data_IF_111706344906
#
_entry.id   IF_111706344906
#
_cell.length_a   1.000
_cell.length_b   1.000
_cell.length_c   1.000
_cell.angle_alpha   90.00
_cell.angle_beta   90.00
_cell.angle_gamma   90.00
#
_symmetry.space_group_name_H-M   'P 1'
#
loop_
_entity.id
_entity.type
_entity.pdbx_description
1 polymer ?
#
# COMPACT_ATOMS: atom_id res chain seq x y z
N UNK A 1 -22.08 21.82 -12.15
CA UNK A 1 -21.01 21.94 -13.31
C UNK A 1 -21.49 21.27 -14.51
N UNK A 2 -21.35 22.23 -15.41
CA UNK A 2 -21.61 21.61 -17.06
C UNK A 2 -20.67 20.35 -16.85
N UNK A 3 -21.10 19.65 -18.62
CA UNK A 3 -20.48 18.03 -18.71
C UNK A 3 -18.45 18.87 -19.06
N UNK A 4 -18.76 20.15 -20.16
CA UNK A 4 -18.04 20.60 -20.12
C UNK A 4 -16.84 21.46 -19.42
N UNK A 5 -17.24 22.05 -18.14
CA UNK A 5 -16.87 22.29 -17.25
C UNK A 5 -15.83 21.20 -15.88
N UNK A 6 -16.70 19.95 -16.00
CA UNK A 6 -15.55 19.14 -15.58
C UNK A 6 -14.88 18.49 -15.80
N UNK A 7 -14.85 18.35 -17.54
CA UNK A 7 -13.84 18.10 -18.38
C UNK A 7 -12.63 18.99 -18.11
N UNK A 8 -12.92 20.45 -17.93
CA UNK A 8 -11.94 21.50 -18.30
C UNK A 8 -11.23 21.44 -16.31
N UNK A 9 -12.18 20.68 -15.34
CA UNK A 9 -11.46 20.41 -13.94
C UNK A 9 -10.73 19.37 -13.54
N UNK A 10 -11.20 18.32 -14.53
CA UNK A 10 -10.01 17.09 -14.21
C UNK A 10 -9.15 17.55 -15.06
N UNK A 11 -9.24 18.37 -16.50
CA UNK A 11 -7.43 18.71 -16.76
C UNK A 11 -6.36 19.52 -15.87
N UNK A 12 -7.13 20.64 -15.27
CA UNK A 12 -6.43 21.03 -14.40
C UNK A 12 -5.81 20.35 -12.92
N UNK A 13 -6.94 19.34 -12.45
CA UNK A 13 -6.77 18.30 -11.28
C UNK A 13 -5.32 17.45 -11.99
N UNK A 14 -5.54 16.90 -13.34
CA UNK A 14 -4.11 16.16 -13.81
C UNK A 14 -3.12 16.78 -13.80
N UNK A 15 -2.87 18.29 -14.14
CA UNK A 15 -1.99 18.98 -14.44
C UNK A 15 -1.58 19.18 -12.89
N UNK A 16 -2.01 19.37 -12.02
CA UNK A 16 -1.76 19.28 -10.22
C UNK A 16 -1.28 18.14 -10.10
N UNK A 17 -1.33 17.00 -10.41
CA UNK A 17 -1.28 15.65 -10.15
C UNK A 17 0.08 15.26 -11.10
N UNK A 18 0.63 15.64 -11.95
CA UNK A 18 1.80 14.77 -13.23
C UNK A 18 2.83 16.20 -12.08
N UNK A 19 2.67 17.26 -12.22
CA UNK A 19 3.48 18.28 -11.01
C UNK A 19 3.95 17.71 -9.71
N UNK A 20 2.49 16.98 -9.24
CA UNK A 20 3.26 16.88 -7.88
C UNK A 20 4.05 15.02 -8.20
N UNK A 21 4.00 14.34 -9.22
CA UNK A 21 3.95 12.90 -9.22
C UNK A 21 5.83 13.49 -9.64
N UNK A 22 5.85 14.70 -10.98
CA UNK A 22 7.87 15.21 -10.70
C UNK A 22 8.50 15.75 -10.11
N UNK A 23 7.21 16.56 -9.09
CA UNK A 23 8.19 17.21 -7.66
C UNK A 23 8.01 16.50 -6.50
N UNK A 24 7.93 15.23 -6.12
CA UNK A 24 7.84 14.22 -5.10
C UNK A 24 6.46 15.20 -4.11
N UNK A 25 5.60 15.75 -4.49
CA UNK A 25 5.07 16.24 -3.52
C UNK A 25 3.89 16.03 -3.49
N UNK A 26 2.35 16.19 -3.06
CA UNK A 26 1.55 15.15 -1.94
C UNK A 26 0.73 14.22 -3.59
N UNK A 27 0.20 13.03 -2.87
CA UNK A 27 -0.17 11.75 -3.77
C UNK A 27 -1.69 12.09 -4.43
N UNK A 28 -2.07 11.58 -4.98
CA UNK A 28 -3.04 12.19 -6.02
C UNK A 28 -4.59 12.26 -5.28
N UNK A 29 -4.70 12.04 -4.23
CA UNK A 29 -5.79 11.61 -3.61
C UNK A 29 -6.06 12.91 -2.49
N UNK A 30 -4.31 13.19 -1.98
CA UNK A 30 -4.30 14.45 -1.52
C UNK A 30 -4.65 16.32 -2.52
N UNK A 31 -4.23 15.65 -3.36
CA UNK A 31 -4.28 17.01 -4.57
C UNK A 31 -5.49 17.01 -4.96
N UNK A 32 -6.38 16.28 -5.34
CA UNK A 32 -7.86 16.09 -5.32
C UNK A 32 -8.57 16.64 -3.98
N UNK A 33 -8.26 16.20 -2.90
CA UNK A 33 -9.16 16.67 -1.84
C UNK A 33 -8.91 18.13 -1.95
N UNK A 34 -7.39 18.88 -2.06
CA UNK A 34 -7.39 20.03 -2.17
C UNK A 34 -8.12 20.83 -3.13
N UNK A 35 -8.02 20.40 -4.04
CA UNK A 35 -8.31 21.07 -5.35
C UNK A 35 -10.01 21.15 -5.16
N UNK A 36 -10.28 20.23 -4.25
CA UNK A 36 -12.13 20.19 -4.41
C UNK A 36 -12.68 21.07 -2.90
N UNK A 37 -11.17 21.36 -1.92
CA UNK A 37 -11.79 22.41 -0.75
C UNK A 37 -11.95 24.07 -1.94
N UNK A 38 -10.47 23.77 -2.35
CA UNK A 38 -10.76 25.19 -2.93
C UNK A 38 -12.51 25.93 -3.70
N UNK A 39 -12.55 24.65 -4.74
CA UNK A 39 -13.85 24.82 -5.57
C UNK A 39 -15.28 24.17 -5.02
N UNK A 40 -15.35 25.20 -4.03
CA UNK A 40 -16.89 25.24 -3.01
C UNK A 40 -18.16 25.29 -3.85
N UNK A 41 -18.08 25.63 -5.36
CA UNK A 41 -19.60 25.71 -5.89
C UNK A 41 -19.55 24.33 -6.48
N UNK A 42 -18.63 23.15 -6.50
CA UNK A 42 -18.89 21.55 -6.77
C UNK A 42 -19.97 21.01 -5.61
N UNK A 43 -20.60 20.50 -6.62
CA UNK A 43 -21.48 19.57 -5.48
C UNK A 43 -21.15 18.26 -5.63
N UNK A 44 -21.48 17.60 -4.60
CA UNK A 44 -21.47 15.72 -4.33
C UNK A 44 -20.83 15.06 -5.52
N UNK A 45 -22.21 15.70 -6.48
CA UNK A 45 -21.92 15.28 -7.69
C UNK A 45 -21.40 15.21 -8.78
N UNK A 46 -20.59 17.03 -8.48
CA UNK A 46 -19.95 17.16 -9.43
C UNK A 46 -18.65 16.78 -9.17
N UNK A 47 -18.06 16.40 -7.99
CA UNK A 47 -16.72 16.31 -7.45
C UNK A 47 -17.02 14.37 -7.89
N UNK A 48 -17.71 13.67 -7.52
CA UNK A 48 -17.38 12.38 -8.27
C UNK A 48 -17.54 12.15 -9.61
N UNK A 49 -18.09 12.76 -10.41
CA UNK A 49 -17.75 13.01 -11.71
C UNK A 49 -16.52 13.08 -12.15
N UNK A 50 -16.01 14.14 -11.92
CA UNK A 50 -14.35 14.69 -11.91
C UNK A 50 -13.61 14.05 -11.54
N UNK A 51 -13.83 13.18 -10.27
CA UNK A 51 -13.01 12.42 -9.49
C UNK A 51 -12.98 11.08 -10.49
N UNK A 52 -13.96 10.84 -11.02
CA UNK A 52 -13.96 9.43 -11.82
C UNK A 52 -13.40 9.93 -13.49
N UNK A 53 -13.17 11.30 -14.10
CA UNK A 53 -12.32 11.24 -14.71
C UNK A 53 -11.11 11.10 -14.69
N UNK A 54 -10.88 11.95 -13.77
CA UNK A 54 -9.39 12.22 -12.87
C UNK A 54 -8.79 10.64 -13.21
N UNK A 55 -9.61 9.61 -11.84
CA UNK A 55 -8.52 8.27 -11.83
C UNK A 55 -8.88 7.68 -13.44
N UNK A 56 -9.99 7.42 -14.07
CA UNK A 56 -10.12 6.81 -15.20
C UNK A 56 -8.67 7.32 -16.16
N UNK A 57 -8.47 8.40 -16.38
CA UNK A 57 -7.21 9.11 -17.12
C UNK A 57 -5.95 8.58 -15.89
N UNK A 58 -5.54 8.43 -14.81
CA UNK A 58 -4.46 8.20 -14.30
C UNK A 58 -4.51 6.49 -14.12
N UNK A 59 -5.92 5.73 -14.44
CA UNK A 59 -5.41 4.24 -14.69
C UNK A 59 -4.98 4.05 -16.62
N UNK A 60 -5.70 4.93 -17.59
CA UNK A 60 -5.45 5.03 -18.87
C UNK A 60 -3.70 5.07 -19.25
N UNK A 61 -3.14 5.59 -18.37
CA UNK A 61 -1.75 5.72 -19.30
C UNK A 61 -0.64 5.01 -18.20
N UNK A 62 0.22 3.81 -18.52
CA UNK A 62 1.53 3.73 -18.18
C UNK A 62 2.59 4.63 -17.27
N UNK A 63 2.59 4.73 -18.39
CA UNK A 63 3.79 6.97 -18.33
C UNK A 63 2.59 8.11 -17.97
N UNK A 64 3.62 9.00 -17.59
CA UNK A 64 3.00 10.11 -17.21
C UNK A 64 2.80 10.70 -18.31
N UNK A 65 1.34 11.24 -18.49
CA UNK A 65 1.12 12.22 -19.92
C UNK A 65 1.72 13.54 -19.96
N UNK A 66 2.25 14.43 -21.05
CA UNK A 66 2.55 15.44 -20.83
C UNK A 66 1.63 16.65 -19.62
N UNK A 67 0.38 16.49 -20.05
CA UNK A 67 -0.46 17.30 -19.67
C UNK A 67 -2.21 16.47 -19.18
N UNK A 68 -2.30 16.96 -18.35
CA UNK A 68 -4.03 16.74 -18.38
C UNK A 68 -4.82 16.75 -19.07
N UNK A 69 -4.61 17.93 -20.46
CA UNK A 69 -5.25 18.00 -21.35
C UNK A 69 -5.06 16.39 -22.45
N UNK A 70 -3.88 16.66 -22.94
CA UNK A 70 -3.04 15.64 -23.57
C UNK A 70 -3.99 14.01 -22.60
N UNK A 71 -3.73 13.52 -21.41
CA UNK A 71 -4.45 12.81 -20.72
C UNK A 71 -5.73 12.44 -21.38
N UNK A 72 -6.53 13.98 -20.79
CA UNK A 72 -8.17 13.80 -21.51
C UNK A 72 -8.35 13.15 -23.00
N UNK A 73 -8.13 13.66 -23.82
CA UNK A 73 -7.99 13.82 -25.60
C UNK A 73 -7.12 11.86 -25.37
N UNK A 74 -6.53 11.06 -25.30
CA UNK A 74 -5.38 10.20 -25.07
C UNK A 74 -6.79 9.05 -24.41
N UNK A 75 -7.62 9.49 -23.60
CA UNK A 75 -8.91 8.52 -23.23
C UNK A 75 -9.87 7.98 -24.57
N UNK A 76 -9.41 8.97 -25.41
CA UNK A 76 -10.32 8.21 -26.69
C UNK A 76 -11.30 7.61 -26.59
N UNK A 77 -12.34 8.79 -26.01
CA UNK A 77 -14.24 8.63 -25.26
C UNK A 77 -14.46 9.94 -26.43
N UNK A 78 -15.65 9.61 -26.62
CA UNK A 78 -16.40 10.41 -27.84
C UNK A 78 -17.39 11.54 -27.02
N UNK A 79 -17.51 11.24 -25.51
CA UNK A 79 -18.19 12.11 -24.77
C UNK A 79 -17.38 13.13 -24.21
N UNK A 80 -16.31 12.54 -23.78
CA UNK A 80 -15.22 13.49 -23.44
C UNK A 80 -14.82 14.61 -24.41
N UNK A 81 -14.53 14.16 -25.68
CA UNK A 81 -14.04 14.99 -26.67
C UNK A 81 -15.22 15.76 -27.52
N UNK A 82 -16.43 15.77 -27.59
CA UNK A 82 -17.58 16.48 -27.65
C UNK A 82 -17.74 17.52 -27.12
N UNK A 83 -16.81 17.60 -25.69
CA UNK A 83 -16.79 18.79 -24.29
C UNK A 83 -15.53 19.78 -24.61
N UNK A 84 -14.63 19.52 -25.75
CA UNK A 84 -13.63 20.27 -25.95
C UNK A 84 -14.38 21.70 -27.21
N UNK A 85 -14.13 22.43 -27.07
CA UNK A 85 -15.15 23.71 -28.19
C UNK A 85 -16.80 23.75 -27.41
N UNK A 86 -17.15 23.23 -26.61
CA UNK A 86 -18.55 23.26 -26.37
C UNK A 86 -18.92 24.39 -25.69
N UNK A 87 -18.33 25.43 -25.44
CA UNK A 87 -18.38 26.71 -24.79
C UNK A 87 -18.36 26.67 -23.27
N UNK A 88 -18.59 28.12 -22.73
CA UNK A 88 -18.69 28.26 -21.46
C UNK A 88 -17.26 27.79 -20.82
N UNK A 89 -17.61 27.08 -19.60
CA UNK A 89 -15.90 27.28 -18.25
C UNK A 89 -15.55 25.80 -18.84
N UNK A 90 -15.80 25.59 -19.79
CA UNK A 90 -14.96 24.19 -20.97
C UNK A 90 -13.84 24.02 -21.49
N UNK A 91 -12.86 23.23 -21.84
CA UNK A 91 -11.80 22.99 -22.58
C UNK A 91 -11.96 23.86 -24.19
N UNK A 92 -10.92 24.47 -24.57
CA UNK A 92 -11.03 24.74 -25.88
C UNK A 92 -10.63 23.81 -26.59
N UNK A 93 -11.41 24.36 -28.14
CA UNK A 93 -11.64 23.27 -29.14
C UNK A 93 -10.35 22.57 -29.62
N UNK A 94 -10.58 21.35 -29.64
CA UNK A 94 -9.01 20.44 -30.48
C UNK A 94 -8.53 20.88 -31.89
N UNK A 95 -7.15 21.02 -31.42
CA UNK A 95 -6.48 21.31 -32.78
C UNK A 95 -6.16 20.12 -33.80
N UNK A 96 -5.79 20.03 -34.27
CA UNK A 96 -4.94 19.07 -35.47
C UNK A 96 -4.00 18.35 -35.22
N UNK A 97 -3.32 18.99 -35.03
CA UNK A 97 -1.94 18.45 -34.48
C UNK A 97 -1.44 18.64 -32.32
N UNK A 98 -3.05 18.48 -32.10
CA UNK A 98 -3.10 18.22 -30.64
C UNK A 98 -2.28 17.04 -30.26
N UNK A 99 -1.20 17.36 -28.62
CA UNK A 99 -0.94 15.79 -28.24
C UNK A 99 -1.45 14.93 -27.37
N UNK A 100 -1.62 14.04 -27.92
CA UNK A 100 -3.03 12.72 -27.15
C UNK A 100 -1.63 11.63 -26.52
N UNK A 101 -2.17 11.46 -25.42
CA UNK A 101 -1.52 10.08 -24.66
C UNK A 101 -1.82 8.80 -24.92
N UNK A 102 -1.35 8.31 -25.58
CA UNK A 102 -1.30 6.82 -25.79
C UNK A 102 -1.68 5.68 -24.94
N UNK A 103 -2.29 4.96 -24.93
CA UNK A 103 -2.94 3.92 -23.70
C UNK A 103 -1.83 2.75 -23.38
N UNK A 104 -2.03 2.97 -22.19
CA UNK A 104 -0.36 1.65 -21.92
C UNK A 104 -1.02 1.25 -20.26
N UNK A 105 -0.56 0.16 -19.89
CA UNK A 105 -0.68 -0.07 -18.94
C UNK A 105 0.31 0.29 -18.09
N UNK A 106 1.81 0.32 -17.89
CA UNK A 106 2.75 0.50 -17.90
C UNK A 106 3.55 0.82 -18.99
N UNK A 107 4.70 2.11 -17.98
CA UNK A 107 5.81 2.40 -18.80
C UNK A 107 6.88 1.09 -19.24
N UNK A 108 7.01 1.38 -20.80
CA UNK A 108 7.86 0.31 -20.63
C UNK A 108 9.37 0.05 -20.02
N UNK A 109 10.01 0.84 -19.40
CA UNK A 109 11.29 0.54 -18.03
C UNK A 109 10.67 -0.15 -17.20
N UNK A 110 9.31 -0.08 -16.65
CA UNK A 110 9.07 -0.75 -15.98
C UNK A 110 8.52 -2.24 -15.72
N UNK A 111 8.36 -2.50 -17.34
CA UNK A 111 8.03 -4.05 -17.26
C UNK A 111 9.38 -4.54 -17.21
N UNK A 112 10.55 -4.79 -17.54
CA UNK A 112 11.37 -5.10 -17.16
C UNK A 112 11.52 -5.08 -15.16
N UNK A 113 11.18 -4.76 -15.04
CA UNK A 113 11.26 -4.79 -13.29
C UNK A 113 10.18 -6.11 -12.44
N UNK A 114 8.93 -5.85 -13.30
CA UNK A 114 8.24 -7.08 -12.91
C UNK A 114 8.72 -8.55 -12.89
N UNK A 115 7.73 -8.95 -11.68
CA UNK A 115 8.27 -10.61 -11.44
C UNK A 115 7.52 -11.01 -12.99
N UNK A 116 8.59 -12.09 -13.60
CA UNK A 116 7.87 -13.50 -14.49
C UNK A 116 6.24 -13.63 -14.39
N UNK A 117 5.85 -13.97 -13.12
CA UNK A 117 4.68 -14.37 -12.90
C UNK A 117 3.87 -12.88 -12.87
N UNK A 118 4.40 -11.70 -13.14
CA UNK A 118 2.94 -10.55 -13.07
C UNK A 118 3.47 -10.06 -14.85
N UNK A 119 2.45 -10.75 -15.32
CA UNK A 119 2.03 -10.50 -17.23
C UNK A 119 1.30 -9.67 -17.08
N UNK A 120 1.17 -9.30 -18.19
CA UNK A 120 0.01 -8.26 -18.88
C UNK A 120 -1.45 -8.18 -18.19
N UNK A 121 -1.71 -9.48 -18.04
CA UNK A 121 -3.08 -9.29 -17.40
C UNK A 121 -3.25 -9.04 -16.01
N UNK A 122 -1.95 -9.30 -15.38
CA UNK A 122 -1.94 -9.38 -13.67
C UNK A 122 -1.61 -7.74 -13.68
N UNK A 123 -0.75 -7.24 -14.53
CA UNK A 123 -0.67 -5.57 -14.84
C UNK A 123 -1.62 -5.03 -15.26
N UNK A 124 -3.09 -5.56 -16.11
CA UNK A 124 -4.22 -4.95 -16.14
C UNK A 124 -4.81 -4.91 -14.77
N UNK A 125 -5.11 -6.09 -13.68
CA UNK A 125 -5.15 -6.22 -12.72
C UNK A 125 -5.04 -5.26 -12.00
N UNK A 126 -3.47 -4.33 -11.52
CA UNK A 126 -3.23 -3.27 -10.88
C UNK A 126 -3.67 -2.16 -11.39
N UNK A 127 -4.67 -2.23 -12.11
CA UNK A 127 -4.93 -1.22 -12.76
C UNK A 127 -6.70 -0.99 -12.28
N UNK A 128 -7.14 -2.23 -12.05
CA UNK A 128 -8.67 -2.16 -11.85
C UNK A 128 -8.53 -1.31 -10.46
N UNK A 129 -10.11 -1.79 -9.68
CA UNK A 129 -10.37 -1.59 -8.44
C UNK A 129 -10.32 -2.66 -7.68
N UNK A 130 -9.82 -1.68 -6.40
CA UNK A 130 -9.37 -2.80 -5.44
C UNK A 130 -10.72 -3.57 -4.93
N UNK A 131 -10.89 -4.49 -3.94
CA UNK A 131 -11.90 -4.49 -2.44
C UNK A 131 -12.04 -4.04 -1.62
N UNK A 132 -12.63 -3.64 -1.07
CA UNK A 132 -12.58 -3.35 0.45
C UNK A 132 -12.74 -4.39 1.41
N UNK A 133 -11.49 -4.70 2.36
CA UNK A 133 -11.71 -5.39 2.85
C UNK A 133 -11.32 -4.73 4.67
N UNK A 134 -11.63 -5.77 5.54
CA UNK A 134 -11.63 -5.28 7.19
C UNK A 134 -11.25 -6.40 7.61
N UNK A 135 -10.06 -5.97 8.59
CA UNK A 135 -10.02 -7.22 9.28
C UNK A 135 -10.80 -7.01 11.07
N UNK A 136 -10.92 -7.94 11.51
CA UNK A 136 -11.65 -8.11 12.29
C UNK A 136 -10.56 -8.37 13.64
N UNK A 137 -10.76 -7.68 14.41
CA UNK A 137 -9.61 -7.25 15.62
C UNK A 137 -10.28 -7.99 16.69
N UNK A 138 -10.02 -9.13 16.96
CA UNK A 138 -9.58 -10.30 17.68
C UNK A 138 -9.65 -10.65 18.92
N UNK A 139 -9.23 -9.41 19.39
CA UNK A 139 -9.00 -8.16 20.97
C UNK A 139 -10.09 -8.44 21.17
N UNK A 140 -11.79 -7.69 20.50
CA UNK A 140 -12.68 -7.11 20.81
C UNK A 140 -13.72 -7.82 20.29
N UNK A 141 -13.79 -8.65 19.31
CA UNK A 141 -15.08 -9.71 18.63
C UNK A 141 -14.08 -10.99 17.88
N UNK A 142 -15.36 -11.46 17.77
CA UNK A 142 -15.03 -12.67 17.05
C UNK A 142 -15.54 -12.70 15.63
N UNK A 143 -15.01 -13.17 14.51
CA UNK A 143 -15.49 -13.26 13.08
C UNK A 143 -16.99 -13.30 12.80
N UNK A 144 -17.82 -13.91 13.69
CA UNK A 144 -19.27 -14.26 13.09
C UNK A 144 -19.79 -13.17 14.03
N UNK A 145 -19.53 -12.84 14.79
CA UNK A 145 -20.36 -11.30 15.95
C UNK A 145 -20.30 -10.11 14.50
N UNK A 146 -18.93 -9.87 14.00
CA UNK A 146 -18.92 -9.04 13.31
C UNK A 146 -19.22 -8.76 11.69
N UNK A 147 -19.59 -10.20 11.34
CA UNK A 147 -20.05 -10.40 9.90
C UNK A 147 -21.66 -10.42 10.07
N UNK A 148 -22.34 -10.87 11.46
CA UNK A 148 -23.57 -10.59 12.16
C UNK A 148 -24.19 -9.11 11.99
N UNK A 149 -23.37 -8.69 12.42
CA UNK A 149 -23.60 -6.83 12.59
C UNK A 149 -23.59 -6.19 11.28
N UNK A 150 -22.14 -6.59 10.40
CA UNK A 150 -21.77 -5.34 9.25
C UNK A 150 -22.25 -6.31 7.90
N UNK A 151 -22.60 -7.21 7.75
CA UNK A 151 -22.75 -8.76 6.86
C UNK A 151 -21.02 -8.53 6.41
N UNK A 152 -20.83 -8.77 4.80
CA UNK A 152 -19.40 -8.93 4.22
C UNK A 152 -19.15 -10.44 3.51
N UNK A 153 -18.35 -10.87 2.61
CA UNK A 153 -18.06 -12.23 2.25
C UNK A 153 -16.44 -12.46 2.92
N UNK A 154 -16.88 -13.82 3.79
CA UNK A 154 -15.31 -13.70 3.98
C UNK A 154 -14.43 -13.97 3.15
N UNK A 155 -13.31 -14.03 3.36
CA UNK A 155 -12.04 -14.10 2.38
C UNK A 155 -11.33 -15.36 2.62
N UNK A 156 -11.59 -16.39 1.60
CA UNK A 156 -10.91 -17.51 1.94
C UNK A 156 -9.50 -17.57 2.67
N UNK A 157 -9.10 -18.49 3.36
CA UNK A 157 -7.83 -18.42 3.87
C UNK A 157 -7.08 -17.40 4.38
N UNK A 158 -7.72 -16.16 4.67
CA UNK A 158 -7.57 -15.05 5.31
C UNK A 158 -8.69 -14.45 6.46
N UNK A 159 -8.57 -15.31 7.74
CA UNK A 159 -9.61 -16.02 8.73
C UNK A 159 -10.25 -14.69 9.29
N UNK A 160 -9.59 -13.55 9.35
CA UNK A 160 -9.89 -12.40 9.66
C UNK A 160 -10.86 -11.16 8.95
N UNK A 161 -10.93 -11.72 7.69
CA UNK A 161 -10.82 -11.13 6.49
C UNK A 161 -12.29 -10.63 6.31
N UNK A 162 -13.01 -10.15 6.35
CA UNK A 162 -14.47 -9.60 5.45
C UNK A 162 -14.35 -8.45 4.86
N UNK A 163 -14.77 -9.09 3.51
CA UNK A 163 -14.73 -8.44 2.19
C UNK A 163 -16.36 -7.72 2.02
N UNK A 164 -16.16 -6.40 1.26
CA UNK A 164 -17.38 -5.77 1.22
C UNK A 164 -17.18 -5.31 -0.33
N UNK A 165 -18.69 -4.43 -0.87
CA UNK A 165 -18.57 -3.58 -2.20
C UNK A 165 -17.73 -2.18 -1.96
N UNK A 166 -17.71 -1.92 -3.29
CA UNK A 166 -17.04 -1.08 -3.33
C UNK A 166 -17.67 0.09 -2.66
N UNK A 167 -16.77 1.30 -2.23
CA UNK A 167 -17.64 2.34 -1.60
C UNK A 167 -18.36 2.45 0.11
N UNK A 168 -18.14 1.06 0.17
CA UNK A 168 -18.81 0.82 1.98
C UNK A 168 -18.30 1.67 3.14
N UNK A 169 -19.05 2.14 3.62
CA UNK A 169 -18.41 3.30 4.30
C UNK A 169 -18.78 2.83 5.85
N UNK A 170 -17.52 2.34 6.54
CA UNK A 170 -17.16 2.32 7.88
C UNK A 170 -16.34 3.43 8.88
N UNK A 171 -16.15 4.28 8.18
CA UNK A 171 -15.75 5.05 9.08
C UNK A 171 -16.38 5.79 10.20
N UNK A 172 -18.02 5.71 9.80
CA UNK A 172 -19.04 6.16 10.76
C UNK A 172 -19.78 5.22 11.70
N UNK A 173 -19.15 3.83 11.14
CA UNK A 173 -19.88 2.64 11.85
C UNK A 173 -19.32 2.31 13.64
N UNK A 174 -19.96 1.64 14.30
CA UNK A 174 -19.64 1.80 15.92
C UNK A 174 -18.54 0.33 15.73
N UNK A 175 -18.72 -0.37 14.72
CA UNK A 175 -17.56 -1.56 14.62
C UNK A 175 -16.68 -0.97 14.65
N UNK A 176 -16.32 -0.02 13.61
CA UNK A 176 -14.94 0.59 13.26
C UNK A 176 -14.50 1.49 14.54
N UNK A 177 -15.43 2.26 14.60
CA UNK A 177 -15.57 3.29 16.18
C UNK A 177 -15.17 2.63 17.57
N UNK A 178 -15.18 1.39 17.67
CA UNK A 178 -15.44 0.26 18.79
C UNK A 178 -13.93 -0.13 18.92
N UNK A 179 -13.14 -0.12 17.43
CA UNK A 179 -11.93 -1.24 17.19
C UNK A 179 -12.58 -2.33 16.96
N UNK A 180 -13.56 -3.23 16.35
CA UNK A 180 -13.64 -4.22 16.48
C UNK A 180 -13.13 -4.49 14.79
N UNK A 181 -12.85 -3.87 14.33
CA UNK A 181 -12.08 -3.90 13.21
C UNK A 181 -11.29 -2.75 12.21
N UNK A 182 -10.06 -3.50 11.81
CA UNK A 182 -9.54 -2.16 11.15
C UNK A 182 -9.74 -2.49 9.56
N UNK A 183 -9.10 -1.39 9.14
CA UNK A 183 -9.18 -1.44 7.28
C UNK A 183 -7.87 -1.89 7.12
N UNK A 184 -7.71 -2.88 6.47
CA UNK A 184 -6.42 -3.10 6.40
C UNK A 184 -7.15 -4.64 4.48
N UNK A 185 -6.42 -4.65 3.73
CA UNK A 185 -5.85 -5.79 2.49
C UNK A 185 -5.54 -6.69 2.77
N UNK A 186 -6.56 -8.03 2.37
CA UNK A 186 -6.33 -9.22 2.80
C UNK A 186 -5.36 -10.09 3.03
N UNK A 187 -4.30 -9.82 1.51
CA UNK A 187 -2.73 -9.76 1.59
C UNK A 187 -1.77 -9.92 2.63
N UNK A 188 -2.23 -8.37 3.22
CA UNK A 188 -1.69 -7.13 4.23
C UNK A 188 -2.01 -7.93 5.79
N UNK A 189 -2.72 -8.20 5.64
CA UNK A 189 -3.31 -9.57 7.30
C UNK A 189 -2.58 -11.02 7.14
N UNK A 190 -2.06 -11.30 6.03
CA UNK A 190 -1.38 -12.68 6.40
C UNK A 190 0.17 -12.22 6.69
N UNK A 191 0.75 -11.24 6.53
CA UNK A 191 2.13 -10.88 6.79
C UNK A 191 2.29 -11.08 7.96
N UNK A 192 1.58 -10.66 9.13
CA UNK A 192 1.58 -10.92 10.36
C UNK A 192 0.83 -12.49 10.79
N UNK A 193 0.58 -13.10 9.94
CA UNK A 193 0.61 -14.73 10.12
C UNK A 193 1.48 -15.18 9.73
N UNK A 194 2.43 -14.77 8.96
CA UNK A 194 3.95 -14.82 8.74
C UNK A 194 4.66 -15.05 9.99
N UNK A 195 4.46 -14.00 10.49
CA UNK A 195 5.37 -13.50 11.66
C UNK A 195 5.31 -14.42 13.02
N UNK A 196 3.91 -15.39 13.44
CA UNK A 196 3.82 -16.57 13.56
C UNK A 196 4.24 -15.78 15.59
N UNK A 197 3.46 -14.51 15.37
CA UNK A 197 3.71 -14.28 16.50
C UNK A 197 2.51 -14.83 17.89
N UNK A 198 3.02 -14.83 19.16
CA UNK A 198 2.32 -15.74 20.17
C UNK A 198 2.41 -14.88 21.18
N UNK A 199 1.31 -15.37 22.60
CA UNK A 199 1.99 -14.69 23.95
C UNK A 199 2.75 -14.68 24.76
N UNK A 200 3.23 -13.56 24.98
CA UNK A 200 4.58 -13.37 25.98
C UNK A 200 5.51 -13.64 24.78
N UNK A 201 5.83 -12.94 23.59
CA UNK A 201 6.49 -12.61 22.92
C UNK A 201 7.34 -11.07 22.94
N UNK A 202 7.98 -11.22 22.64
CA UNK A 202 8.72 -9.85 22.25
C UNK A 202 8.74 -9.45 20.94
N UNK A 203 8.06 -8.14 20.72
CA UNK A 203 8.10 -8.16 19.04
C UNK A 203 8.02 -6.96 18.57
N UNK A 204 9.15 -6.33 17.31
CA UNK A 204 9.78 -5.32 16.87
C UNK A 204 8.76 -5.04 15.85
N UNK A 205 7.95 -4.23 15.13
CA UNK A 205 7.37 -3.70 13.90
C UNK A 205 8.39 -2.48 13.48
N UNK A 206 9.43 -3.10 12.93
CA UNK A 206 10.06 -1.83 12.41
C UNK A 206 10.38 -0.37 11.13
N UNK A 207 9.08 -0.55 10.85
CA UNK A 207 8.58 -0.16 9.78
C UNK A 207 6.98 0.03 9.51
N UNK A 208 6.53 0.04 11.08
CA UNK A 208 4.82 0.23 11.48
C UNK A 208 3.95 1.05 10.60
N UNK A 209 4.68 2.40 10.59
CA UNK A 209 3.81 3.76 9.68
C UNK A 209 2.82 3.98 10.70
N UNK A 210 1.40 3.77 10.31
CA UNK A 210 0.54 3.97 11.57
C UNK A 210 -0.60 2.63 11.79
N UNK A 211 0.46 1.76 11.98
CA UNK A 211 0.70 0.11 13.06
C UNK A 211 -0.23 -0.63 12.44
N UNK A 212 -1.10 -0.69 11.19
CA UNK A 212 -2.10 -1.44 10.72
C UNK A 212 -1.38 -3.10 10.79
N UNK A 213 0.00 -3.35 10.62
CA UNK A 213 0.58 -4.62 11.01
C UNK A 213 0.65 -4.86 12.43
N UNK A 214 1.12 -3.89 13.32
CA UNK A 214 1.50 -3.72 14.48
C UNK A 214 0.24 -3.93 15.31
N UNK A 215 -1.12 -3.46 14.80
CA UNK A 215 -2.45 -4.40 15.63
C UNK A 215 -2.77 -5.65 15.50
N UNK A 216 -2.25 -5.85 14.17
CA UNK A 216 -2.66 -7.47 13.77
C UNK A 216 -1.39 -8.17 14.81
N UNK A 217 -0.38 -8.07 15.03
CA UNK A 217 0.49 -8.53 15.55
C UNK A 217 0.00 -8.44 17.03
N UNK A 218 -0.97 -7.80 17.73
CA UNK A 218 -1.35 -7.59 18.90
C UNK A 218 -2.43 -8.22 19.30
N UNK A 219 -3.14 -8.85 18.16
CA UNK A 219 -4.45 -9.84 18.24
C UNK A 219 -3.39 -11.14 17.89
N UNK A 220 -2.52 -11.22 17.38
CA UNK A 220 -2.07 -12.73 17.01
C UNK A 220 -1.59 -12.79 18.60
N UNK A 221 -0.69 -12.21 19.29
CA UNK A 221 -0.14 -12.28 20.67
C UNK A 221 -1.46 -12.30 21.93
N UNK A 222 -2.78 -11.88 21.14
CA UNK A 222 -3.58 -11.85 22.39
C UNK A 222 -3.84 -10.96 23.81
N UNK A 223 -2.79 -10.04 23.07
CA UNK A 223 -2.53 -8.82 24.29
C UNK A 223 -1.38 -8.97 25.30
N UNK A 224 -0.83 -9.93 24.77
CA UNK A 224 0.26 -10.44 25.73
C UNK A 224 1.69 -10.47 25.11
N UNK A 225 2.63 -10.05 26.31
CA UNK A 225 4.21 -9.71 25.72
C UNK A 225 4.31 -8.42 25.43
N UNK A 226 5.36 -8.46 25.19
CA UNK A 226 5.39 -6.91 24.53
C UNK A 226 5.44 -6.59 22.88
N UNK A 227 5.02 -5.30 22.34
CA UNK A 227 4.78 -5.18 21.09
C UNK A 227 5.69 -3.78 21.21
N UNK A 228 6.76 -2.99 19.86
CA UNK A 228 7.45 -2.12 20.10
C UNK A 228 6.90 -1.67 18.49
N UNK A 229 6.74 -0.76 18.41
CA UNK A 229 6.35 -0.09 17.02
C UNK A 229 7.26 1.02 16.47
N UNK A 230 8.18 0.66 15.62
CA UNK A 230 9.25 1.77 15.55
C UNK A 230 8.95 2.46 14.05
N UNK A 231 9.27 3.67 13.74
CA UNK A 231 8.96 4.50 12.24
C UNK A 231 9.63 5.71 12.06
N UNK A 232 11.06 5.95 11.21
CA UNK A 232 11.10 7.04 10.79
C UNK A 232 10.20 8.45 10.95
N UNK A 233 9.25 8.00 10.17
CA UNK A 233 7.86 8.80 9.69
C UNK A 233 6.80 9.52 11.03
N UNK A 234 7.39 10.67 11.83
CA UNK A 234 6.75 11.16 12.81
C UNK A 234 5.11 10.96 12.72
N UNK A 235 4.98 11.67 11.47
CA UNK A 235 3.27 12.34 10.82
C UNK A 235 2.55 11.02 11.06
N UNK A 236 3.17 9.73 10.66
CA UNK A 236 2.68 8.29 10.41
C UNK A 236 2.64 7.86 12.24
N UNK A 237 3.69 7.71 12.91
CA UNK A 237 3.65 7.01 14.02
C UNK A 237 2.70 7.57 15.29
N UNK A 238 2.85 8.93 14.90
CA UNK A 238 1.70 9.78 15.60
C UNK A 238 0.33 9.11 15.69
N UNK A 239 -0.50 8.83 14.75
CA UNK A 239 -1.64 8.00 14.45
C UNK A 239 -1.89 6.62 15.03
N UNK A 240 -0.51 5.72 15.66
CA UNK A 240 -0.73 4.93 16.18
C UNK A 240 -1.28 4.45 17.90
N UNK A 241 -0.71 5.75 19.05
CA UNK A 241 -1.27 5.47 19.90
C UNK A 241 -2.97 5.47 20.26
N UNK A 242 -3.80 6.56 19.44
CA UNK A 242 -5.18 6.45 19.34
C UNK A 242 -5.96 5.17 18.97
N UNK A 243 -5.44 4.62 17.63
CA UNK A 243 -5.92 3.41 16.70
C UNK A 243 -5.36 2.29 18.01
N UNK A 244 -4.41 2.39 18.65
CA UNK A 244 -4.13 1.17 19.65
C UNK A 244 -5.11 0.64 20.92
N UNK A 245 -5.38 2.06 21.38
CA UNK A 245 -6.07 2.44 22.44
C UNK A 245 -7.65 1.61 21.87
N UNK A 246 -7.94 2.19 21.01
CA UNK A 246 -9.26 2.03 20.12
C UNK A 246 -9.42 0.75 20.04
N UNK A 247 -8.19 0.07 19.44
CA UNK A 247 -7.87 -1.04 19.11
C UNK A 247 -7.91 -2.22 20.50
N UNK A 248 -7.90 -1.84 21.20
CA UNK A 248 -7.49 -2.04 22.97
C UNK A 248 -5.97 -2.94 22.83
N UNK A 249 -5.40 -2.95 22.05
CA UNK A 249 -3.75 -2.85 22.25
C UNK A 249 -2.72 -2.12 22.95
N UNK A 250 -1.86 -2.77 23.27
CA UNK A 250 -0.54 -2.02 24.20
C UNK A 250 0.26 -2.00 23.37
N UNK A 251 0.70 -1.43 23.10
CA UNK A 251 2.10 -0.61 22.18
C UNK A 251 3.23 0.09 22.51
N UNK A 252 4.07 0.24 22.88
CA UNK A 252 5.55 0.64 23.16
C UNK A 252 5.77 1.41 21.15
N UNK A 253 5.67 2.84 21.46
CA UNK A 253 6.41 3.64 19.86
C UNK A 253 7.14 3.93 20.12
N UNK A 254 8.28 3.93 19.03
CA UNK A 254 9.63 4.22 19.16
C UNK A 254 10.00 5.47 18.19
N UNK A 255 9.94 6.84 17.59
CA UNK A 255 10.22 7.58 16.83
C UNK A 255 12.35 7.28 16.25
N UNK A 256 12.35 6.87 15.26
CA UNK A 256 13.67 6.33 15.21
C UNK A 256 14.57 7.61 14.10
N UNK A 257 15.29 8.09 14.75
CA UNK A 257 16.49 9.03 13.67
C UNK A 257 17.24 7.70 12.89
N UNK A 258 16.88 8.22 11.43
CA UNK A 258 17.57 7.84 10.38
C UNK A 258 19.33 7.52 10.28
N UNK A 259 19.87 6.83 10.81
CA UNK A 259 21.10 6.42 10.70
C UNK A 259 21.71 6.00 12.19
N UNK A 260 20.58 6.65 12.63
CA UNK A 260 21.34 6.87 14.56
C UNK A 260 19.81 5.76 14.98
N UNK A 261 19.35 4.39 14.57
CA UNK A 261 18.13 3.83 14.76
C UNK A 261 19.09 3.36 15.74
N UNK A 262 20.37 2.50 16.22
CA UNK A 262 20.43 1.78 17.48
C UNK A 262 20.87 2.94 18.88
N UNK A 263 20.55 4.23 18.74
CA UNK A 263 20.43 4.93 19.85
C UNK A 263 18.82 4.46 20.72
N UNK A 264 17.93 4.38 19.50
CA UNK A 264 16.59 3.99 20.27
C UNK A 264 16.40 2.71 20.61
N UNK A 265 17.43 2.23 20.14
CA UNK A 265 17.32 0.45 20.28
C UNK A 265 18.23 -0.19 20.95
N UNK A 266 19.11 0.23 21.69
CA UNK A 266 20.59 -0.52 21.83
C UNK A 266 19.31 -1.42 23.63
N UNK A 267 18.74 -1.12 24.03
CA UNK A 267 17.59 -1.80 25.22
C UNK A 267 16.97 -3.92 24.30
N UNK A 268 17.26 -3.53 23.13
CA UNK A 268 16.85 -4.58 22.21
C UNK A 268 17.53 -5.39 21.56
N UNK A 269 18.95 -5.35 22.04
CA UNK A 269 19.80 -5.93 20.93
C UNK A 269 19.77 -7.18 21.10
N UNK A 270 19.76 -8.67 20.58
CA UNK A 270 19.27 -10.01 20.38
C UNK A 270 18.05 -10.23 21.49
N UNK A 271 17.00 -9.19 22.00
CA UNK A 271 16.00 -10.02 22.12
C UNK A 271 14.75 -10.02 21.59
N UNK A 272 14.34 -9.56 20.78
CA UNK A 272 13.04 -10.20 20.22
C UNK A 272 13.24 -11.30 19.18
N UNK A 273 11.79 -11.67 19.82
CA UNK A 273 11.57 -13.41 19.23
C UNK A 273 10.72 -13.04 17.56
N UNK A 274 10.83 -12.01 17.25
CA UNK A 274 10.01 -11.47 16.18
C UNK A 274 10.48 -10.15 15.62
N UNK A 275 10.64 -9.99 14.51
CA UNK A 275 11.12 -8.82 14.10
C UNK A 275 10.24 -8.68 12.70
N UNK A 276 9.51 -7.59 12.65
CA UNK A 276 8.78 -7.39 11.68
C UNK A 276 9.02 -6.06 10.80
N UNK A 277 9.88 -6.28 9.44
CA UNK A 277 10.18 -5.10 8.42
C UNK A 277 9.06 -4.89 7.09
N UNK A 278 8.37 -4.37 7.08
CA UNK A 278 7.52 -4.09 6.32
C UNK A 278 7.86 -2.61 5.46
N UNK A 279 8.62 -2.88 4.73
CA UNK A 279 9.65 -2.03 4.34
C UNK A 279 9.62 -0.92 3.40
N UNK A 280 9.86 0.46 3.16
CA UNK A 280 9.25 1.62 1.85
C UNK A 280 9.94 1.02 0.62
N UNK A 281 9.14 0.99 -0.02
CA UNK A 281 8.67 0.55 -1.24
C UNK A 281 8.23 0.85 -2.53
N UNK A 282 8.34 0.91 -3.96
CA UNK A 282 7.71 1.08 -4.61
C UNK A 282 6.42 1.05 -5.06
N UNK A 283 5.49 0.15 -4.13
CA UNK A 283 4.50 0.30 -3.99
C UNK A 283 3.85 -0.49 -5.93
N UNK A 284 4.27 -0.86 -5.84
CA UNK A 284 3.75 -1.19 -7.23
C UNK A 284 2.39 -2.83 -7.22
N UNK A 285 2.74 -3.56 -6.13
CA UNK A 285 1.88 -4.11 -5.53
C UNK A 285 0.23 -3.57 -5.28
N UNK A 286 0.31 -2.15 -5.34
CA UNK A 286 -0.77 -1.51 -4.30
C UNK A 286 -1.31 -0.14 -5.46
N UNK A 287 -1.04 -0.28 -6.81
CA UNK A 287 -1.83 0.43 -7.79
C UNK A 287 -3.08 0.50 -8.31
N UNK A 288 -3.77 -0.61 -7.71
CA UNK A 288 -5.30 -0.50 -7.73
C UNK A 288 -5.87 0.13 -7.19
N UNK A 289 -5.17 0.69 -5.45
CA UNK A 289 -5.27 1.61 -4.46
C UNK A 289 -5.10 2.90 -4.92
N UNK A 290 -3.46 3.09 -5.34
CA UNK A 290 -3.10 4.12 -5.81
C UNK A 290 -2.34 4.57 -6.89
N UNK A 291 -3.09 4.59 -8.14
CA UNK A 291 -2.25 3.86 -9.62
C UNK A 291 -1.60 5.10 -10.13
N UNK A 292 -1.42 6.25 -9.21
CA UNK A 292 -0.44 7.09 -9.43
C UNK A 292 0.85 7.07 -9.79
N UNK A 293 1.09 5.90 -7.74
CA UNK A 293 2.24 5.46 -7.71
C UNK A 293 3.18 5.44 -9.01
N UNK A 294 2.68 4.85 -9.75
CA UNK A 294 3.39 4.56 -10.94
C UNK A 294 4.36 5.69 -11.75
N UNK A 295 3.31 6.97 -11.79
CA UNK A 295 4.34 8.03 -12.62
C UNK A 295 5.38 8.29 -11.58
N UNK A 296 5.01 8.04 -9.87
CA UNK A 296 6.21 8.58 -9.25
C UNK A 296 7.66 7.99 -9.33
N UNK A 297 7.49 6.48 -10.28
CA UNK A 297 8.46 6.18 -10.04
C UNK A 297 9.58 6.73 -11.13
N UNK A 298 11.01 6.26 -10.85
CA UNK A 298 11.75 6.62 -11.78
C UNK A 298 12.64 5.37 -11.81
N UNK A 299 13.82 5.25 -12.30
CA UNK A 299 15.20 4.24 -12.12
C UNK A 299 15.62 4.72 -10.94
N UNK A 300 16.38 5.88 -11.31
CA UNK A 300 16.87 6.42 -9.48
C UNK A 300 16.08 6.77 -8.55
N UNK A 301 14.75 6.71 -8.51
CA UNK A 301 13.87 6.17 -6.90
C UNK A 301 14.08 4.81 -6.89
N UNK A 302 13.74 4.11 -7.99
CA UNK A 302 13.67 1.96 -7.30
C UNK A 302 15.15 2.13 -6.88
N UNK A 303 16.18 2.45 -7.67
CA UNK A 303 17.38 2.38 -6.71
C UNK A 303 17.84 2.79 -5.66
N UNK A 304 17.34 3.82 -5.27
CA UNK A 304 17.73 4.18 -3.95
C UNK A 304 16.20 3.56 -2.48
N UNK A 305 15.14 3.08 -3.30
CA UNK A 305 14.38 2.30 -2.24
C UNK A 305 14.76 1.17 -2.69
N UNK A 306 15.18 0.31 -3.19
CA UNK A 306 16.58 -0.71 -2.93
C UNK A 306 17.63 -0.74 -2.27
N UNK A 307 18.59 0.23 -1.99
CA UNK A 307 19.23 0.70 -1.39
C UNK A 307 18.95 0.83 0.31
N UNK A 308 17.67 1.65 0.41
CA UNK A 308 16.59 1.83 1.90
C UNK A 308 16.50 0.69 1.69
N UNK A 309 16.15 -0.57 1.36
CA UNK A 309 15.63 -1.53 2.00
C UNK A 309 16.56 -2.31 2.67
N UNK A 310 17.70 -2.58 1.91
CA UNK A 310 19.00 -3.32 2.06
C UNK A 310 19.67 -2.79 3.86
N UNK A 311 19.45 -0.99 3.86
CA UNK A 311 19.99 -0.32 4.91
C UNK A 311 19.17 -0.71 6.07
N UNK A 312 17.68 -1.04 6.01
CA UNK A 312 16.52 -1.37 6.69
C UNK A 312 16.77 -2.73 7.35
N UNK A 313 17.18 -3.28 6.43
CA UNK A 313 17.37 -4.61 6.91
C UNK A 313 18.61 -4.95 7.91
N UNK A 314 20.04 -4.41 7.30
CA UNK A 314 20.54 -4.39 7.99
C UNK A 314 20.49 -3.89 9.24
N UNK A 315 20.06 -2.41 9.57
CA UNK A 315 19.57 -1.85 11.05
C UNK A 315 19.01 -2.72 11.90
N UNK A 316 18.05 -3.66 11.17
CA UNK A 316 17.05 -4.06 12.34
C UNK A 316 17.16 -5.49 12.52
N UNK A 317 18.13 -6.18 11.80
CA UNK A 317 18.75 -7.57 12.14
C UNK A 317 19.25 -7.58 13.20
N UNK A 318 20.03 -6.76 13.98
CA UNK A 318 20.96 -7.37 15.32
C UNK A 318 20.09 -7.30 16.34
N UNK A 319 18.71 -6.98 16.21
CA UNK A 319 17.07 -6.82 17.75
C UNK A 319 17.03 -8.69 17.48
N UNK A 320 17.31 -9.19 16.14
CA UNK A 320 16.70 -10.64 16.90
C UNK A 320 17.53 -11.25 17.47
N UNK A 321 16.79 -11.90 18.32
CA UNK A 321 17.57 -12.93 19.48
C UNK A 321 18.15 -14.30 18.59
N UNK A 322 19.30 -14.92 19.12
CA UNK A 322 19.85 -16.15 18.11
C UNK A 322 17.95 -17.48 19.07
N UNK A 323 17.87 -17.89 17.15
CA UNK A 323 16.91 -18.20 16.94
C UNK A 323 15.59 -17.89 16.77
N UNK A 324 15.58 -16.43 16.43
CA UNK A 324 14.25 -15.59 16.54
C UNK A 324 14.02 -15.98 15.41
N UNK A 325 13.37 -14.93 14.44
CA UNK A 325 12.86 -14.43 13.17
C UNK A 325 12.87 -13.00 12.84
N UNK A 326 13.21 -13.05 11.32
CA UNK A 326 12.70 -11.91 10.99
C UNK A 326 11.81 -11.79 9.88
N UNK A 327 10.90 -11.06 9.79
CA UNK A 327 9.86 -11.23 8.65
C UNK A 327 10.19 -10.18 7.60
N UNK A 328 10.19 -9.87 6.28
CA UNK A 328 10.42 -9.07 5.53
C UNK A 328 9.47 -9.45 4.69
N UNK A 329 8.94 -7.70 4.24
CA UNK A 329 7.58 -7.60 3.52
C UNK A 329 7.80 -6.57 2.57
N UNK A 330 7.11 -6.31 1.77
CA UNK A 330 6.89 -4.66 0.52
C UNK A 330 5.94 -5.50 -0.13
N UNK A 331 4.82 -4.61 -0.06
CA UNK A 331 3.98 -3.90 -1.33
C UNK A 331 4.15 -3.94 -2.53
N UNK A 332 5.41 -4.41 -2.71
CA UNK A 332 6.19 -4.18 -4.20
C UNK A 332 5.95 -5.73 -5.33
N UNK A 333 5.35 -5.95 -6.38
CA UNK A 333 5.83 -6.90 -7.43
C UNK A 333 7.26 -6.83 -8.36
N UNK A 334 8.00 -6.17 -8.31
CA UNK A 334 9.19 -5.78 -8.44
C UNK A 334 10.61 -7.19 -7.90
N UNK A 335 11.40 -7.47 -8.59
CA UNK A 335 12.36 -8.57 -8.02
C UNK A 335 13.16 -7.92 -7.56
N UNK A 336 14.07 -6.61 -7.98
CA UNK A 336 14.83 -6.61 -6.89
C UNK A 336 13.97 -5.78 -5.53
N UNK A 337 12.81 -5.79 -5.14
CA UNK A 337 12.54 -5.09 -3.74
C UNK A 337 12.12 -6.59 -2.93
N UNK A 338 11.79 -7.62 -3.95
CA UNK A 338 11.46 -8.79 -3.07
C UNK A 338 12.38 -9.91 -2.87
N UNK A 339 12.76 -10.98 -4.03
CA UNK A 339 13.43 -11.55 -3.65
C UNK A 339 14.86 -12.01 -3.79
N UNK A 340 15.05 -10.98 -4.35
CA UNK A 340 16.54 -9.92 -5.01
C UNK A 340 16.83 -9.55 -3.26
N UNK A 341 16.23 -8.81 -2.89
CA UNK A 341 16.49 -8.31 -1.39
C UNK A 341 16.45 -9.67 -0.27
N UNK A 342 16.25 -10.34 -0.18
CA UNK A 342 16.47 -11.25 0.84
C UNK A 342 17.08 -12.39 0.17
N UNK A 343 18.09 -12.85 -1.20
CA UNK A 343 19.10 -13.29 -2.08
C UNK A 343 20.50 -12.56 -1.66
N UNK A 344 20.16 -10.86 -1.28
CA UNK A 344 21.47 -10.14 -1.06
C UNK A 344 21.79 -10.41 0.19
N UNK A 345 20.27 -9.93 1.29
CA UNK A 345 20.48 -10.31 2.67
C UNK A 345 21.69 -11.60 2.84
N UNK A 346 21.05 -12.66 2.76
CA UNK A 346 21.49 -14.01 3.31
C UNK A 346 22.63 -14.36 2.45
N UNK A 347 23.65 -13.44 1.34
CA UNK A 347 24.72 -13.91 0.88
C UNK A 347 25.05 -13.36 1.80
N UNK A 348 25.05 -12.12 2.43
CA UNK A 348 25.79 -10.72 3.27
C UNK A 348 26.41 -11.53 4.89
N UNK A 349 24.96 -11.92 5.11
CA UNK A 349 24.74 -12.75 6.80
C UNK A 349 25.21 -13.88 6.32
N UNK A 350 26.57 -14.46 7.36
CA UNK A 350 26.59 -15.43 7.59
C UNK A 350 25.17 -15.96 8.94
N UNK A 351 25.13 -17.33 9.12
CA UNK A 351 23.82 -17.61 10.23
C UNK A 351 22.30 -16.67 10.14
N UNK A 352 21.91 -16.86 8.91
CA UNK A 352 20.52 -16.50 8.60
C UNK A 352 20.18 -17.72 7.54
N UNK A 353 19.15 -18.10 7.30
CA UNK A 353 18.31 -19.07 6.75
C UNK A 353 16.97 -18.45 6.31
N UNK A 354 16.27 -18.92 4.94
CA UNK A 354 14.93 -18.85 4.86
C UNK A 354 14.19 -19.61 5.48
N UNK A 355 12.99 -19.64 6.32
CA UNK A 355 12.10 -20.39 6.88
C UNK A 355 10.96 -20.23 5.57
N UNK A 356 10.77 -20.80 4.67
CA UNK A 356 9.62 -20.87 3.64
C UNK A 356 8.29 -21.77 4.18
N UNK A 357 7.95 -20.92 4.93
CA UNK A 357 6.76 -21.80 5.97
C UNK A 357 5.46 -21.67 5.01
N UNK A 358 4.54 -23.04 4.48
CA UNK A 358 3.43 -22.79 3.64
C UNK A 358 2.45 -21.68 4.08
N UNK A 359 2.00 -20.87 2.88
CA UNK A 359 1.28 -20.05 3.26
C UNK A 359 0.00 -20.45 2.34
N UNK A 360 -1.10 -20.12 3.18
CA UNK A 360 -2.24 -20.89 2.09
C UNK A 360 -2.86 -19.90 0.60
N UNK A 361 -2.38 -18.70 0.67
CA UNK A 361 -2.02 -17.49 -0.62
C UNK A 361 -0.78 -17.39 -0.98
N UNK A 362 -0.67 -17.15 -2.17
CA UNK A 362 0.41 -17.00 -2.74
C UNK A 362 1.27 -17.83 -3.93
N UNK A 363 2.63 -17.15 -4.48
CA UNK A 363 2.72 -18.31 -5.31
C UNK A 363 4.60 -18.14 -4.65
N UNK A 364 5.58 -19.19 -4.86
CA UNK A 364 7.05 -18.82 -4.99
C UNK A 364 7.38 -17.96 -5.27
N UNK A 365 8.26 -17.30 -4.96
CA UNK A 365 9.27 -16.48 -5.83
C UNK A 365 10.54 -16.75 -4.86
N UNK A 366 11.65 -16.84 -5.09
CA UNK A 366 12.94 -16.87 -4.62
C UNK A 366 12.33 -17.83 -3.50
N UNK A 367 13.45 -17.42 -2.11
CA UNK A 367 12.81 -17.60 -0.76
C UNK A 367 11.69 -17.53 0.05
N UNK A 368 10.13 -16.67 -1.28
CA UNK A 368 9.38 -16.04 -0.06
C UNK A 368 8.38 -16.36 -1.01
N UNK A 369 7.08 -15.56 -0.32
CA UNK A 369 6.09 -15.73 -1.61
C UNK A 369 5.52 -14.66 -2.18
N UNK A 370 5.12 -14.28 -2.66
CA UNK A 370 4.08 -13.11 -3.75
C UNK A 370 2.80 -13.25 -3.61
N UNK A 371 2.07 -12.75 -3.45
CA UNK A 371 0.42 -12.31 -3.72
C UNK A 371 0.67 -11.42 -4.98
N UNK A 372 -0.63 -11.73 -5.68
CA UNK A 372 -1.08 -10.80 -6.70
C UNK A 372 -2.49 -10.62 -6.94
N UNK A 373 -3.08 -9.87 -7.39
CA UNK A 373 -4.14 -9.19 -8.13
C UNK A 373 -5.32 -10.04 -8.58
N UNK A 374 -5.19 -10.71 -9.40
CA UNK A 374 -6.26 -11.63 -10.26
C UNK A 374 -5.91 -13.09 -9.61
N UNK A 375 -4.75 -13.35 -9.07
CA UNK A 375 -4.65 -14.84 -8.58
C UNK A 375 -5.15 -15.15 -7.21
N UNK A 376 -4.65 -14.08 -6.09
CA UNK A 376 -5.00 -14.29 -4.81
C UNK A 376 -6.27 -12.90 -4.61
N UNK A 377 -6.36 -12.00 -5.12
CA UNK A 377 -7.54 -11.48 -5.34
C UNK A 377 -7.35 -10.20 -3.99
N UNK A 378 -5.87 -10.03 -3.48
CA UNK A 378 -5.22 -9.11 -2.36
C UNK A 378 -4.71 -8.10 -3.67
N UNK A 379 -3.91 -7.30 -2.52
CA UNK A 379 -3.13 -6.68 -3.03
C UNK A 379 -1.74 -7.31 -3.01
N UNK A 380 -0.43 -6.38 -4.00
CA UNK A 380 0.27 -7.55 -4.41
C UNK A 380 0.97 -6.99 -2.75
N UNK A 381 2.05 -7.84 -2.97
CA UNK A 381 2.82 -7.94 -1.79
C UNK A 381 3.88 -9.19 -2.22
N UNK A 382 5.16 -8.97 -1.68
CA UNK A 382 6.34 -9.80 -1.41
C UNK A 382 6.37 -10.07 0.24
N UNK A 383 6.78 -11.33 0.63
CA UNK A 383 7.02 -11.91 2.24
C UNK A 383 7.89 -12.84 2.29
N UNK A 384 9.08 -12.76 2.64
CA UNK A 384 9.79 -13.83 3.47
C UNK A 384 9.89 -13.65 4.70
N UNK A 385 10.16 -15.11 5.59
CA UNK A 385 10.58 -14.97 7.06
C UNK A 385 11.92 -15.98 7.08
N UNK A 386 12.42 -15.21 7.45
CA UNK A 386 14.46 -15.83 8.09
C UNK A 386 14.56 -15.95 9.06
N UNK A 387 15.31 -16.86 9.44
CA UNK A 387 15.59 -17.70 11.08
C UNK A 387 16.97 -17.13 11.68
N UNK A 388 17.36 -16.45 12.44
CA UNK A 388 18.76 -16.57 13.43
C UNK A 388 19.22 -17.83 13.84
N UNK A 389 20.52 -17.99 13.42
CA UNK A 389 20.81 -19.44 13.82
C UNK A 389 20.92 -19.15 15.77
N UNK A 390 20.82 -20.28 16.10
CA UNK A 390 20.57 -20.62 17.90
C UNK A 390 22.04 -19.99 17.73
#
# INVERSE_FOLDING_TARGET
MTPSARVQTAIEILDAILLAARTNGAAADSVIAQEFRARRYAGSKDKRAVRDLVYRAIRGFGAPPISGRAAMLGLQDETISAEFGAGGYGPAAVTEDEPKAEPTLVADWLRAEFLPMVDEAEQAGLLGRAPFDLRVNRLKADLATVQADLGGETVLHVPDALRFAEGFDIASHSAYLDGKVEVQDAGSQLIARVCKAAPGMIIVDFCAGAGGKTLALAAEMNGQGQLIACDTDRTRLQRLPERAERAGAVVESRLLNPKREHEALADLEAVADVLLVDAPCSGSGTWRRNPELRWRLTPERLDRLTQLQAQVLDAAMPLVRPGGSLVYAVCSLFAREGAGQVDAFLARHAGWSADLLALPLGRISGKGYVLTPLHDATDGFFIARLTRSC
#
